data_IF_708560554646
#
_entry.id   IF_708560554646
#
_cell.length_a   1.000
_cell.length_b   1.000
_cell.length_c   1.000
_cell.angle_alpha   90.00
_cell.angle_beta   90.00
_cell.angle_gamma   90.00
#
_symmetry.space_group_name_H-M   'P 1'
#
loop_
_entity.id
_entity.type
_entity.pdbx_description
1 polymer ?
#
# COMPACT_ATOMS: atom_id res chain seq x y z
N UNK A 1 12.50 15.87 -12.41
CA UNK A 1 13.68 15.34 -12.43
C UNK A 1 13.50 14.15 -11.51
N UNK A 2 13.76 12.84 -11.95
CA UNK A 2 13.44 11.67 -10.87
C UNK A 2 15.19 10.90 -10.87
N UNK A 3 15.83 11.08 -10.04
CA UNK A 3 17.32 10.50 -10.26
C UNK A 3 18.01 10.63 -9.01
N UNK A 4 17.48 10.87 -7.91
CA UNK A 4 18.37 10.81 -6.53
C UNK A 4 18.28 9.51 -5.34
N UNK A 5 17.77 8.34 -6.31
CA UNK A 5 17.79 7.14 -5.29
C UNK A 5 19.14 6.65 -5.64
N UNK A 6 20.24 6.76 -4.54
CA UNK A 6 21.06 5.38 -4.18
C UNK A 6 21.26 4.14 -5.48
N UNK A 7 21.91 3.65 -5.81
CA UNK A 7 22.46 2.00 -6.52
C UNK A 7 20.95 1.10 -5.56
N UNK A 8 21.28 1.32 -4.30
CA UNK A 8 20.43 0.15 -3.47
C UNK A 8 19.01 0.86 -3.13
N UNK A 9 18.37 1.98 -3.17
CA UNK A 9 17.14 2.33 -3.52
C UNK A 9 16.90 1.72 -4.79
N UNK A 10 17.48 2.32 -5.65
CA UNK A 10 17.02 1.94 -6.74
C UNK A 10 16.92 0.11 -7.41
N UNK A 11 17.83 -0.65 -6.68
CA UNK A 11 17.94 -2.05 -6.63
C UNK A 11 17.01 -2.71 -6.03
N UNK A 12 16.78 -1.98 -4.44
CA UNK A 12 15.50 -2.18 -3.66
C UNK A 12 13.65 -2.21 -4.71
N UNK A 13 13.88 -1.15 -5.47
CA UNK A 13 12.59 -1.05 -5.93
C UNK A 13 12.37 -1.72 -7.12
N UNK A 14 13.83 -2.56 -7.95
CA UNK A 14 13.45 -3.17 -8.63
C UNK A 14 13.24 -4.68 -8.81
N UNK A 15 13.28 -5.38 -7.18
CA UNK A 15 13.04 -6.44 -6.82
C UNK A 15 12.14 -7.09 -6.52
N UNK A 16 10.86 -6.08 -6.27
CA UNK A 16 9.66 -6.93 -6.31
C UNK A 16 8.99 -6.25 -5.04
N UNK A 17 8.95 -4.71 -4.96
CA UNK A 17 8.28 -4.22 -3.86
C UNK A 17 7.37 -3.17 -4.54
N UNK A 18 6.33 -2.89 -4.26
CA UNK A 18 5.34 -1.76 -5.32
C UNK A 18 4.94 -0.81 -4.44
N UNK A 19 5.14 0.76 -4.49
CA UNK A 19 4.93 1.97 -3.17
C UNK A 19 3.81 3.20 -4.35
N UNK A 20 3.14 3.09 -3.05
CA UNK A 20 2.21 4.31 -3.56
C UNK A 20 1.70 5.27 -2.57
N UNK A 21 1.76 6.80 -3.10
CA UNK A 21 1.23 7.52 -1.85
C UNK A 21 0.21 8.44 -2.69
N UNK A 22 -0.23 9.08 -1.51
CA UNK A 22 -1.95 9.97 -1.59
C UNK A 22 -2.27 9.61 -0.62
N UNK A 23 -3.46 10.56 -0.48
CA UNK A 23 -4.65 10.83 0.66
C UNK A 23 -5.46 9.15 1.00
N UNK A 24 -5.59 9.28 1.93
CA UNK A 24 -6.32 8.51 2.52
C UNK A 24 -7.54 8.20 3.65
N UNK A 25 -8.45 7.76 3.43
CA UNK A 25 -9.58 8.10 4.60
C UNK A 25 -9.75 6.77 5.68
N UNK A 26 -10.04 7.15 6.88
CA UNK A 26 -10.24 5.89 7.66
C UNK A 26 -11.65 5.78 7.59
N UNK A 27 -12.90 4.92 7.62
CA UNK A 27 -14.05 4.84 8.66
C UNK A 27 -14.13 3.75 9.78
N UNK A 28 -14.21 3.99 10.51
CA UNK A 28 -13.93 3.72 12.01
C UNK A 28 -14.88 3.01 12.76
N UNK A 29 -16.30 3.41 11.69
CA UNK A 29 -17.24 2.52 12.04
C UNK A 29 -17.09 1.68 10.88
N UNK A 30 -17.16 1.56 9.88
CA UNK A 30 -17.43 0.67 8.52
C UNK A 30 -16.29 -0.19 8.92
N UNK A 31 -14.78 0.15 9.45
CA UNK A 31 -13.57 -0.55 9.37
C UNK A 31 -12.74 -0.44 7.89
N UNK A 32 -12.72 0.77 7.15
CA UNK A 32 -12.62 0.03 6.29
C UNK A 32 -11.08 1.50 6.14
N UNK A 33 -10.28 1.06 5.28
CA UNK A 33 -9.13 2.06 4.57
C UNK A 33 -9.52 2.55 3.44
N UNK A 34 -9.36 4.20 2.96
CA UNK A 34 -9.64 3.61 1.51
C UNK A 34 -8.38 5.04 0.91
N UNK A 35 -7.75 4.53 -0.05
CA UNK A 35 -6.55 5.06 -0.17
C UNK A 35 -6.76 5.79 -1.45
N UNK A 36 -6.79 6.68 -1.82
CA UNK A 36 -6.81 7.57 -3.03
C UNK A 36 -5.22 8.03 -3.34
N UNK A 37 -4.85 7.21 -4.32
CA UNK A 37 -3.51 7.30 -4.89
C UNK A 37 -3.32 8.29 -5.93
N UNK A 38 -2.41 8.98 -5.51
CA UNK A 38 -1.91 10.12 -6.47
C UNK A 38 -0.72 9.91 -7.87
N UNK A 39 -0.06 8.74 -7.09
CA UNK A 39 1.24 8.17 -7.99
C UNK A 39 1.69 6.84 -7.34
N UNK A 40 2.07 5.95 -7.94
CA UNK A 40 2.44 4.35 -7.51
C UNK A 40 4.18 4.17 -8.20
N UNK A 41 4.47 3.44 -8.16
CA UNK A 41 5.90 2.28 -8.93
C UNK A 41 5.06 1.54 -10.07
N UNK A 42 4.07 0.93 -9.59
CA UNK A 42 3.40 0.78 -10.39
C UNK A 42 2.14 1.44 -11.17
N UNK A 43 2.37 1.65 -12.48
CA UNK A 43 1.74 2.94 -13.27
C UNK A 43 0.40 2.67 -13.52
N UNK A 44 0.01 1.25 -13.32
CA UNK A 44 -2.08 1.30 -13.31
C UNK A 44 -2.43 1.19 -12.12
N UNK A 45 -1.69 1.69 -10.84
CA UNK A 45 -2.45 2.59 -10.04
C UNK A 45 -2.33 3.63 -9.93
N UNK A 46 -2.01 5.09 -10.57
CA UNK A 46 -1.85 5.84 -10.54
C UNK A 46 -3.53 6.70 -10.64
N UNK A 47 -3.86 7.64 -9.70
CA UNK A 47 -4.88 8.14 -9.55
C UNK A 47 -6.24 6.92 -9.19
N UNK A 48 -5.83 5.66 -9.16
CA UNK A 48 -6.83 4.38 -8.12
C UNK A 48 -6.85 5.20 -6.98
N UNK A 49 -8.51 4.28 -6.97
CA UNK A 49 -9.07 4.47 -5.56
C UNK A 49 -9.03 2.76 -5.07
N UNK A 50 -8.43 2.81 -3.50
CA UNK A 50 -8.42 1.37 -3.13
C UNK A 50 -9.52 1.63 -2.02
N UNK A 51 -10.55 0.46 -1.55
CA UNK A 51 -11.28 0.30 -0.70
C UNK A 51 -10.48 -0.93 0.40
N UNK A 52 -10.75 -1.00 1.34
CA UNK A 52 -9.99 -2.15 2.45
C UNK A 52 -10.91 -2.10 3.42
N UNK A 53 -11.00 -3.11 3.81
CA UNK A 53 -11.38 -3.90 4.86
C UNK A 53 -10.11 -4.01 5.91
N UNK A 54 -10.30 -3.50 7.05
CA UNK A 54 -8.86 -3.87 8.12
C UNK A 54 -9.27 -4.41 9.39
N UNK A 55 -8.65 -5.25 10.11
CA UNK A 55 -8.87 -5.23 11.73
C UNK A 55 -7.77 -4.90 11.87
N UNK A 56 -7.76 -4.24 13.89
CA UNK A 56 -6.86 -4.19 14.56
C UNK A 56 -7.06 -5.23 15.85
N UNK A 57 -5.63 -5.45 16.26
CA UNK A 57 -5.59 -6.50 16.96
C UNK A 57 -4.47 -5.92 18.11
N UNK A 58 -4.27 -5.11 18.80
CA UNK A 58 -3.39 -4.73 20.28
C UNK A 58 -2.59 -3.26 19.39
N UNK A 59 -1.27 -4.04 18.56
CA UNK A 59 -0.43 -3.10 17.58
C UNK A 59 -0.24 -2.97 16.14
N UNK A 60 -1.25 -4.56 16.02
CA UNK A 60 -1.09 -4.79 14.56
C UNK A 60 -3.02 -3.71 13.82
N UNK A 61 -2.40 -4.00 12.84
CA UNK A 61 -3.68 -3.18 11.81
C UNK A 61 -3.52 -4.54 10.72
N UNK A 62 -3.85 -5.39 10.45
CA UNK A 62 -3.99 -6.18 8.85
C UNK A 62 -5.29 -6.03 8.09
N UNK A 63 -4.96 -5.32 7.12
CA UNK A 63 -5.88 -5.71 5.84
C UNK A 63 -5.22 -6.82 4.48
N UNK A 64 -6.39 -7.02 3.71
CA UNK A 64 -6.61 -7.56 2.46
C UNK A 64 -6.09 -6.88 1.38
N UNK A 65 -5.04 -7.08 0.34
CA UNK A 65 -5.38 -6.84 -0.79
C UNK A 65 -5.76 -7.85 -1.80
N UNK A 66 -6.88 -7.61 -2.06
CA UNK A 66 -6.98 -8.35 -3.37
C UNK A 66 -7.02 -7.96 -4.73
N UNK A 67 -6.28 -7.38 -5.32
CA UNK A 67 -5.61 -7.11 -6.58
C UNK A 67 -4.13 -6.48 -6.04
N UNK A 68 -3.04 -7.81 -5.51
CA UNK A 68 -1.80 -7.15 -5.84
C UNK A 68 -1.01 -7.18 -7.28
N UNK A 69 -0.08 -5.98 -7.37
CA UNK A 69 0.15 -5.74 -8.68
C UNK A 69 0.96 -7.15 -9.37
N UNK A 70 1.76 -8.11 -8.24
CA UNK A 70 2.73 -9.35 -8.90
C UNK A 70 1.20 -10.50 -8.91
N UNK A 71 0.42 -10.33 -9.35
CA UNK A 71 -0.82 -11.19 -9.34
C UNK A 71 -0.73 -12.77 -8.49
N UNK A 72 -0.16 -12.72 -7.02
CA UNK A 72 0.30 -13.73 -6.60
C UNK A 72 -1.30 -14.08 -5.85
N UNK A 73 -2.17 -13.54 -6.25
CA UNK A 73 -3.57 -13.45 -5.90
C UNK A 73 -3.64 -12.46 -3.94
N UNK A 74 -5.15 -12.73 -3.83
CA UNK A 74 -5.39 -11.93 -2.66
C UNK A 74 -4.64 -12.50 -1.26
N UNK A 75 -3.66 -11.08 -0.69
CA UNK A 75 -3.18 -11.59 0.22
C UNK A 75 -2.64 -10.41 1.25
N UNK A 76 -2.76 -10.80 3.00
CA UNK A 76 -2.74 -9.95 4.07
C UNK A 76 -1.83 -9.05 4.10
N UNK A 77 -1.79 -7.61 3.91
CA UNK A 77 -1.09 -6.95 4.55
C UNK A 77 -0.94 -6.61 6.10
N UNK A 78 0.30 -6.20 7.20
CA UNK A 78 0.14 -6.30 8.44
C UNK A 78 0.88 -5.31 8.37
N UNK A 79 0.60 -4.17 9.01
CA UNK A 79 1.07 -3.21 9.53
C UNK A 79 1.11 -3.28 11.49
N UNK A 80 2.44 -2.87 11.60
CA UNK A 80 2.65 -2.53 13.21
C UNK A 80 2.86 -1.10 13.45
N UNK A 81 1.72 -0.93 14.52
CA UNK A 81 2.05 0.19 14.93
C UNK A 81 3.49 0.63 15.83
N UNK A 82 4.31 1.64 15.17
CA UNK A 82 5.80 2.42 15.34
C UNK A 82 5.51 2.78 16.79
N UNK A 83 6.10 3.31 17.91
CA UNK A 83 6.69 3.87 19.40
C UNK A 83 6.73 5.26 18.85
#
# INVERSE_FOLDING_TARGET
MRGKGTAEENQAIVGGSVFHYGKYVVDVKEKTITFNVEASTFPNWDGATFKRAFKVSGDQLTYTDNAPSDGSGAHDVIWKRVK
#
